data_IF_011486272358
#
_entry.id   IF_011486272358
#
_cell.length_a   1.000
_cell.length_b   1.000
_cell.length_c   1.000
_cell.angle_alpha   90.00
_cell.angle_beta   90.00
_cell.angle_gamma   90.00
#
_symmetry.space_group_name_H-M   'P 1'
#
loop_
_entity.id
_entity.type
_entity.pdbx_description
1 polymer ?
#
# COMPACT_ATOMS: atom_id res chain seq x y z
N UNK A 1 38.12 3.60 -0.51
CA UNK A 1 37.11 4.33 -1.09
C UNK A 1 36.56 2.92 -1.80
N UNK A 2 35.33 2.36 -0.86
CA UNK A 2 34.78 1.13 -0.77
C UNK A 2 33.92 1.39 -2.21
N UNK A 3 33.86 0.74 -3.18
CA UNK A 3 32.91 0.22 -4.01
C UNK A 3 31.43 -0.31 -4.02
N UNK A 4 30.48 0.20 -3.87
CA UNK A 4 29.17 -0.34 -3.89
C UNK A 4 29.06 -1.42 -4.55
N UNK A 5 28.29 -2.59 -4.05
CA UNK A 5 28.30 -3.94 -4.82
C UNK A 5 27.18 -3.43 -5.81
N UNK A 6 27.66 -4.11 -7.01
CA UNK A 6 27.12 -4.05 -8.42
C UNK A 6 25.81 -5.11 -8.41
N UNK A 7 24.51 -4.39 -8.49
CA UNK A 7 23.22 -4.73 -8.01
C UNK A 7 23.04 -6.00 -8.79
N UNK A 8 23.01 -6.85 -9.07
CA UNK A 8 22.47 -7.84 -10.18
C UNK A 8 21.26 -7.80 -10.15
N UNK A 9 20.78 -7.46 -11.34
CA UNK A 9 19.57 -7.57 -12.06
C UNK A 9 19.05 -8.86 -12.03
N UNK A 10 17.87 -9.26 -11.02
CA UNK A 10 17.53 -10.96 -11.21
C UNK A 10 16.37 -10.74 -12.21
N UNK A 11 16.75 -11.71 -13.19
CA UNK A 11 15.14 -11.40 -14.75
C UNK A 11 14.50 -12.51 -14.29
N UNK A 12 13.32 -12.22 -13.90
CA UNK A 12 11.89 -13.33 -13.82
C UNK A 12 11.48 -13.28 -15.71
N UNK A 13 11.70 -13.98 -15.89
CA UNK A 13 10.72 -14.01 -17.70
C UNK A 13 9.37 -13.81 -17.00
N UNK A 14 9.17 -13.07 -18.19
CA UNK A 14 7.05 -12.63 -18.38
C UNK A 14 6.55 -13.47 -18.64
N UNK A 15 5.03 -13.96 -18.07
CA UNK A 15 4.48 -14.78 -18.52
C UNK A 15 3.69 -14.60 -19.55
N UNK A 16 3.02 -15.50 -20.35
CA UNK A 16 1.90 -14.50 -21.61
C UNK A 16 1.25 -13.63 -21.42
N UNK A 17 0.62 -13.90 -19.63
CA UNK A 17 -0.43 -13.54 -19.08
C UNK A 17 0.27 -11.93 -18.72
N UNK A 18 1.31 -11.61 -18.47
CA UNK A 18 1.60 -10.45 -17.95
C UNK A 18 1.83 -9.38 -19.57
N UNK A 19 2.70 -10.15 -20.79
CA UNK A 19 2.57 -9.77 -21.75
C UNK A 19 1.19 -9.14 -22.20
N UNK A 20 -0.01 -10.03 -22.43
CA UNK A 20 -1.20 -9.28 -22.60
C UNK A 20 -1.73 -8.45 -21.84
N UNK A 21 -1.79 -8.18 -20.80
CA UNK A 21 -1.35 -6.87 -19.44
C UNK A 21 -1.02 -5.95 -19.61
N UNK A 22 0.48 -5.96 -20.36
CA UNK A 22 0.88 -5.10 -20.88
C UNK A 22 0.50 -4.46 -21.56
N UNK A 23 0.40 -5.14 -22.76
CA UNK A 23 -0.16 -4.69 -24.11
C UNK A 23 -1.99 -3.86 -23.81
N UNK A 24 -2.74 -3.99 -22.63
CA UNK A 24 -3.77 -3.78 -22.41
C UNK A 24 -3.66 -2.42 -21.82
N UNK A 25 -2.45 -2.24 -20.80
CA UNK A 25 -1.69 -1.10 -20.33
C UNK A 25 -1.20 0.04 -21.54
N UNK A 26 -0.63 -0.48 -22.38
CA UNK A 26 -0.28 0.32 -23.21
C UNK A 26 -0.82 0.77 -24.38
N UNK A 27 -2.66 0.02 -24.81
CA UNK A 27 -2.99 0.39 -25.73
C UNK A 27 -4.65 0.47 -25.71
N UNK A 28 -5.01 0.30 -24.57
CA UNK A 28 -6.18 0.55 -23.99
C UNK A 28 -6.07 2.46 -23.23
N UNK A 29 -6.88 3.20 -23.71
CA UNK A 29 -7.22 4.33 -22.52
C UNK A 29 -7.17 3.82 -21.50
N UNK A 30 -8.85 3.13 -20.97
CA UNK A 30 -9.11 3.17 -20.19
C UNK A 30 -8.30 2.53 -18.99
N UNK A 31 -7.29 1.42 -19.73
CA UNK A 31 -6.49 0.43 -18.81
C UNK A 31 -5.42 1.73 -18.42
N UNK A 32 -5.06 2.47 -19.39
CA UNK A 32 -3.90 3.69 -18.69
C UNK A 32 -4.59 4.33 -17.75
N UNK A 33 -6.05 5.24 -17.71
CA UNK A 33 -6.43 6.02 -17.04
C UNK A 33 -6.31 5.19 -15.63
N UNK A 34 -6.38 4.05 -15.12
CA UNK A 34 -7.06 3.15 -14.35
C UNK A 34 -5.38 3.23 -13.51
N UNK A 35 -3.97 3.10 -14.34
CA UNK A 35 -2.57 3.20 -13.73
C UNK A 35 -2.10 4.10 -13.50
N UNK A 36 -2.87 5.04 -14.07
CA UNK A 36 -2.32 6.80 -13.79
C UNK A 36 -2.74 6.65 -11.78
N UNK A 37 -4.10 6.84 -12.06
CA UNK A 37 -5.23 6.80 -11.00
C UNK A 37 -4.42 5.79 -9.72
N UNK A 38 -4.15 4.78 -10.12
CA UNK A 38 -3.39 3.80 -9.03
C UNK A 38 -2.22 4.36 -9.03
N UNK A 39 -1.03 4.43 -9.64
CA UNK A 39 0.26 4.58 -9.43
C UNK A 39 0.59 6.27 -8.89
N UNK A 40 -0.49 7.05 -9.57
CA UNK A 40 -0.42 8.56 -8.73
C UNK A 40 1.04 9.29 -10.23
N UNK A 41 1.08 8.74 -11.03
CA UNK A 41 2.14 9.04 -12.11
C UNK A 41 1.58 8.71 -13.73
N UNK A 42 2.16 9.78 -13.96
CA UNK A 42 1.35 10.17 -15.58
C UNK A 42 2.06 9.44 -16.65
N UNK A 43 1.27 8.76 -17.64
CA UNK A 43 1.86 7.48 -18.37
C UNK A 43 1.69 7.74 -19.91
N UNK A 44 2.46 8.29 -20.85
CA UNK A 44 2.23 8.78 -21.81
C UNK A 44 1.56 7.10 -22.91
N UNK A 45 0.91 7.71 -23.91
CA UNK A 45 0.67 6.80 -24.98
C UNK A 45 2.24 6.14 -25.30
N UNK A 46 3.22 6.80 -25.36
CA UNK A 46 4.77 6.41 -26.15
C UNK A 46 5.46 6.02 -24.91
N UNK A 47 4.66 5.50 -24.01
CA UNK A 47 5.62 5.05 -22.73
C UNK A 47 6.36 3.63 -23.33
N UNK A 48 7.72 3.23 -22.77
CA UNK A 48 7.84 1.92 -23.08
C UNK A 48 6.97 1.33 -22.64
N UNK A 49 7.56 0.02 -22.50
CA UNK A 49 6.97 -1.28 -21.52
C UNK A 49 7.58 -1.14 -20.51
N UNK A 50 9.10 -0.57 -20.23
CA UNK A 50 9.74 -0.72 -18.86
C UNK A 50 9.21 0.75 -17.98
N UNK A 51 8.78 1.59 -18.69
CA UNK A 51 8.36 2.49 -17.86
C UNK A 51 6.26 2.10 -17.50
N UNK A 52 5.75 0.80 -18.31
CA UNK A 52 4.75 0.63 -17.73
C UNK A 52 4.78 -0.04 -16.80
N UNK A 53 5.49 -1.32 -16.96
CA UNK A 53 6.03 -2.06 -15.80
C UNK A 53 6.47 -1.32 -14.51
N UNK A 54 7.53 -0.20 -14.28
CA UNK A 54 8.13 0.32 -13.38
C UNK A 54 6.85 0.78 -12.80
N UNK A 55 5.48 2.03 -13.62
CA UNK A 55 4.21 2.34 -12.86
C UNK A 55 3.27 1.22 -12.18
N UNK A 56 3.34 -0.01 -13.00
CA UNK A 56 2.46 -1.41 -12.25
C UNK A 56 3.46 -1.36 -11.15
N UNK A 57 4.54 -1.88 -10.90
CA UNK A 57 5.97 -2.05 -9.65
C UNK A 57 5.04 -0.84 -8.62
N UNK A 58 5.52 0.65 -8.81
CA UNK A 58 5.47 1.93 -8.19
C UNK A 58 3.52 1.84 -7.31
N UNK A 59 3.00 1.40 -8.64
CA UNK A 59 1.09 1.04 -7.86
C UNK A 59 0.99 -0.20 -7.12
N UNK A 60 1.72 -1.37 -7.28
CA UNK A 60 1.57 -2.25 -6.04
C UNK A 60 2.18 -1.52 -5.11
N UNK A 61 3.68 -1.08 -4.93
CA UNK A 61 4.18 -0.57 -3.36
C UNK A 61 3.54 -0.01 -3.02
N UNK A 62 2.89 0.99 -3.92
CA UNK A 62 1.66 2.34 -2.72
C UNK A 62 0.92 1.16 -2.36
N UNK A 63 -0.01 0.73 -2.84
CA UNK A 63 -1.10 -0.09 -2.09
C UNK A 63 -0.50 -1.00 -1.43
N UNK A 64 0.54 -1.38 -1.31
CA UNK A 64 1.12 -2.12 0.36
C UNK A 64 1.21 -0.95 1.39
N UNK A 65 1.49 0.31 1.06
CA UNK A 65 2.28 1.02 2.07
C UNK A 65 0.24 1.69 2.45
N UNK A 66 -0.46 2.08 1.76
CA UNK A 66 -1.54 2.14 2.32
C UNK A 66 -2.04 1.50 3.09
N UNK A 67 -2.12 -0.46 2.70
CA UNK A 67 -2.68 -1.15 3.35
C UNK A 67 -1.65 -1.07 4.83
N UNK A 68 -0.42 -1.21 5.17
CA UNK A 68 0.48 -0.89 5.97
C UNK A 68 -0.46 0.18 6.94
N UNK A 69 -0.37 1.42 6.51
CA UNK A 69 -0.74 2.27 7.44
C UNK A 69 -2.25 2.65 7.76
N UNK A 70 -3.14 2.24 7.16
CA UNK A 70 -4.81 1.45 7.85
C UNK A 70 -4.45 0.41 8.93
N UNK A 71 -3.61 -0.28 8.89
CA UNK A 71 -3.60 -1.60 9.70
C UNK A 71 -2.75 -0.71 10.93
N UNK A 72 -1.80 0.38 10.83
CA UNK A 72 -1.62 0.74 12.16
C UNK A 72 -2.31 2.07 12.51
N UNK A 73 -3.28 3.04 11.66
CA UNK A 73 -4.28 3.43 12.23
C UNK A 73 -5.50 2.77 13.36
N UNK A 74 -5.63 1.59 12.52
CA UNK A 74 -7.08 0.75 13.20
C UNK A 74 -6.14 0.35 14.58
N UNK A 75 -4.84 0.05 14.55
CA UNK A 75 -4.63 -0.61 16.02
C UNK A 75 -4.52 0.80 17.08
N UNK A 76 -3.78 1.79 16.42
CA UNK A 76 -3.58 3.06 17.47
C UNK A 76 -5.23 3.24 17.85
N UNK A 77 -6.16 3.24 17.05
CA UNK A 77 -7.51 3.89 17.51
C UNK A 77 -7.91 2.54 18.27
N UNK A 78 -7.74 0.92 18.17
CA UNK A 78 -8.12 0.29 18.78
C UNK A 78 -7.25 0.33 20.56
N UNK A 79 -5.85 0.89 20.45
CA UNK A 79 -5.81 1.02 21.76
C UNK A 79 -6.53 2.33 22.60
N UNK A 80 -6.40 3.43 21.54
CA UNK A 80 -6.83 4.54 22.26
C UNK A 80 -8.76 4.45 23.05
N UNK A 81 -9.46 3.29 22.38
CA UNK A 81 -10.67 2.83 22.97
C UNK A 81 -10.18 2.11 24.19
N UNK A 82 -9.26 1.09 24.29
CA UNK A 82 -8.96 -0.15 25.45
C UNK A 82 -8.73 1.32 26.64
N UNK A 83 -8.11 2.15 26.07
CA UNK A 83 -7.05 3.62 27.37
C UNK A 83 -8.36 3.97 28.11
N UNK A 84 -9.27 4.42 27.11
CA UNK A 84 -10.81 5.27 27.26
C UNK A 84 -11.55 4.55 28.09
N UNK A 85 -11.96 3.08 27.69
CA UNK A 85 -12.27 2.25 28.56
C UNK A 85 -12.22 2.03 29.96
N UNK A 86 -10.39 2.20 30.03
CA UNK A 86 -9.77 1.90 31.61
C UNK A 86 -10.03 2.93 32.35
N UNK A 87 -10.50 3.97 31.59
CA UNK A 87 -10.19 5.30 32.47
C UNK A 87 -11.24 5.25 32.78
N UNK A 88 -12.45 5.01 32.23
CA UNK A 88 -14.23 5.00 32.60
C UNK A 88 -14.77 4.12 33.99
N UNK A 89 -13.72 2.63 33.62
CA UNK A 89 -13.87 1.62 34.44
C UNK A 89 -13.21 2.01 35.57
N UNK A 90 -12.45 2.78 36.22
CA UNK A 90 -11.43 3.70 37.35
C UNK A 90 -12.39 4.41 37.96
N UNK A 91 -13.27 5.38 36.67
CA UNK A 91 -14.01 6.50 37.40
C UNK A 91 -15.23 6.32 38.00
N UNK A 92 -15.77 5.09 37.95
CA UNK A 92 -16.83 4.35 38.28
C UNK A 92 -16.43 3.54 39.74
N UNK A 93 -17.07 4.77 40.82
CA UNK A 93 -17.14 4.50 42.11
C UNK A 93 -17.09 2.69 42.02
N UNK A 94 -16.44 2.07 43.08
CA UNK A 94 -17.27 0.39 42.91
C UNK A 94 -18.44 0.28 43.89
N UNK A 95 -19.48 -0.52 43.27
CA UNK A 95 -20.32 -0.79 44.36
C UNK A 95 -20.27 -1.57 45.82
N UNK A 96 -18.99 -1.57 46.32
CA UNK A 96 -18.85 -2.36 47.39
C UNK A 96 -18.17 -1.14 48.57
N UNK A 97 -18.15 -0.19 47.53
CA UNK A 97 -17.35 1.24 48.34
C UNK A 97 -18.59 1.89 48.91
N UNK A 98 -19.94 1.61 48.78
CA UNK A 98 -21.10 1.91 49.49
C UNK A 98 -21.35 1.41 50.59
N UNK A 99 -21.13 0.25 50.83
CA UNK A 99 -21.59 -1.11 51.56
C UNK A 99 -20.54 -0.40 52.98
N UNK A 100 -20.81 0.81 53.83
CA UNK A 100 -20.58 1.12 55.14
C UNK A 100 -21.54 1.49 55.88
#
# INVERSE_FOLDING_TARGET
METLPKSTRKSLPLSAHDLEDLKLLKESPIYREALVKAAGVEISNSASEAAVLHAVWEAGLKAIREQIEDQGYAEMAAQQDAVQRQAAARRRRPSWADES
#
